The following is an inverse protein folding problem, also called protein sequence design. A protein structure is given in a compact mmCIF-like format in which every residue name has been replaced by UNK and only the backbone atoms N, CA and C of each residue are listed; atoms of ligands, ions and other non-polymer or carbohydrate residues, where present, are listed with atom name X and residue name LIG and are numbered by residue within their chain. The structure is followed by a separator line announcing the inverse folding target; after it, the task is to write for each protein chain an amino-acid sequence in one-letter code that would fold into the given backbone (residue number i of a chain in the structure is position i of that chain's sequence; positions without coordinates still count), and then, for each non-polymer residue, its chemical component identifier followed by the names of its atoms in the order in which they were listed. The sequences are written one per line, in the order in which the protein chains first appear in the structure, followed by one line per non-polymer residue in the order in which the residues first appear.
data_IF_766991239121
#
_entry.id   IF_766991239121
#
_cell.length_a   1.000
_cell.length_b   1.000
_cell.length_c   1.000
_cell.angle_alpha   90.00
_cell.angle_beta   90.00
_cell.angle_gamma   90.00
#
_symmetry.space_group_name_H-M   'P 1'
#
loop_
_entity.id
_entity.type
_entity.pdbx_description
1 polymer ?
#
# COMPACT_ATOMS: atom_id res chain seq x y z
N UNK A 1 15.12 8.33 -1.61
CA UNK A 1 12.92 7.85 -1.43
C UNK A 1 12.88 7.27 -2.35
N UNK A 2 12.40 6.45 -2.37
CA UNK A 2 11.96 5.03 -2.84
C UNK A 2 11.54 4.57 -4.38
N UNK A 3 10.18 5.86 -4.10
CA UNK A 3 9.69 5.98 -5.07
C UNK A 3 9.96 6.82 -6.46
N UNK A 4 10.84 7.68 -6.09
CA UNK A 4 11.82 8.22 -7.15
C UNK A 4 12.63 7.58 -7.86
N UNK A 5 13.25 6.65 -7.22
CA UNK A 5 14.06 5.73 -7.53
C UNK A 5 13.61 4.86 -8.34
N UNK A 6 12.47 4.09 -7.95
CA UNK A 6 11.71 3.42 -8.46
C UNK A 6 10.96 4.03 -9.78
N UNK A 7 10.68 5.17 -9.93
CA UNK A 7 10.33 5.91 -11.25
C UNK A 7 11.19 6.51 -12.40
N UNK A 8 12.24 6.28 -11.99
CA UNK A 8 13.81 6.34 -12.46
C UNK A 8 14.22 5.03 -13.13
N UNK A 9 13.84 3.78 -12.63
CA UNK A 9 14.24 2.78 -12.65
C UNK A 9 15.47 2.22 -12.28
N UNK A 10 15.70 2.60 -10.87
CA UNK A 10 16.83 2.77 -10.13
C UNK A 10 16.70 1.76 -8.77
N UNK A 11 15.55 1.26 -8.43
CA UNK A 11 15.54 1.02 -7.56
C UNK A 11 15.12 -1.10 -7.31
N UNK A 12 16.15 -1.39 -8.32
CA UNK A 12 16.32 -2.26 -8.63
C UNK A 12 14.59 -3.79 -9.16
N UNK A 13 13.52 -2.37 -8.96
CA UNK A 13 12.04 -3.77 -9.22
C UNK A 13 11.58 -2.84 -10.40
N UNK A 14 11.68 -3.22 -11.48
CA UNK A 14 11.12 -2.56 -13.15
C UNK A 14 9.70 -2.29 -12.87
N UNK A 15 9.76 -0.81 -13.56
CA UNK A 15 8.32 -0.07 -13.66
C UNK A 15 7.26 -1.01 -14.59
N UNK A 16 6.47 -1.30 -14.46
CA UNK A 16 5.05 -1.95 -15.40
C UNK A 16 4.40 -0.65 -16.23
N UNK A 17 4.57 -0.67 -17.19
CA UNK A 17 3.76 0.24 -18.40
C UNK A 17 2.53 0.22 -17.63
N UNK A 18 1.87 1.16 -17.67
CA UNK A 18 0.39 1.46 -17.10
C UNK A 18 -0.39 1.31 -15.83
N UNK A 19 0.55 0.82 -15.10
CA UNK A 19 0.71 0.80 -13.86
C UNK A 19 0.93 2.06 -13.04
N UNK A 20 0.67 2.53 -11.49
CA UNK A 20 0.86 3.64 -10.88
C UNK A 20 2.12 3.08 -10.16
N UNK A 21 2.59 4.44 -9.77
CA UNK A 21 3.92 4.46 -8.70
C UNK A 21 2.86 4.85 -7.30
N UNK A 22 4.39 4.64 -6.48
CA UNK A 22 4.04 4.70 -5.00
C UNK A 22 3.75 3.49 -4.14
N UNK A 23 4.86 3.44 -2.92
CA UNK A 23 5.09 2.26 -2.29
C UNK A 23 4.10 1.83 -1.15
N UNK A 24 2.99 2.91 -0.39
CA UNK A 24 2.57 2.91 0.53
C UNK A 24 1.36 3.64 0.53
N UNK A 25 0.06 3.81 1.38
CA UNK A 25 -1.25 4.72 1.33
C UNK A 25 -2.17 4.10 2.16
N UNK A 26 -3.43 4.78 2.21
CA UNK A 26 -4.35 4.83 3.23
C UNK A 26 -5.39 4.50 2.35
N UNK A 27 -6.28 3.95 2.60
CA UNK A 27 -7.99 3.98 1.94
C UNK A 27 -8.81 3.14 2.24
N UNK A 28 -9.97 3.01 1.66
CA UNK A 28 -10.81 1.98 2.23
C UNK A 28 -10.82 0.88 1.11
N UNK A 29 -10.92 -0.55 1.54
CA UNK A 29 -11.34 -1.61 0.71
C UNK A 29 -12.41 -1.60 0.28
N UNK A 30 -12.91 -1.65 -0.93
CA UNK A 30 -13.80 -1.95 -1.87
C UNK A 30 -14.29 -3.05 -2.88
N UNK A 31 -12.97 -3.68 -2.82
CA UNK A 31 -12.92 -5.05 -3.01
C UNK A 31 -12.12 -5.83 -3.23
N UNK A 32 -11.67 -7.60 -2.82
CA UNK A 32 -11.46 -8.47 -2.27
C UNK A 32 -11.35 -9.62 -3.26
N UNK A 33 -10.21 -10.32 -3.19
CA UNK A 33 -10.58 -11.94 -3.51
C UNK A 33 -11.44 -12.60 -2.56
N UNK A 34 -11.15 -13.81 -2.66
CA UNK A 34 -12.66 -14.49 -2.38
C UNK A 34 -12.66 -15.54 -1.16
N UNK A 35 -11.25 -14.98 -0.41
CA UNK A 35 -10.75 -15.78 0.88
C UNK A 35 -11.40 -15.19 2.13
N UNK A 36 -11.67 -15.39 3.15
CA UNK A 36 -12.24 -15.10 4.30
C UNK A 36 -11.82 -14.23 4.60
N UNK A 37 -10.34 -13.90 4.99
CA UNK A 37 -9.29 -12.74 5.60
C UNK A 37 -10.01 -11.40 4.39
N UNK A 38 -9.78 -11.91 3.15
CA UNK A 38 -9.40 -10.42 2.57
C UNK A 38 -10.92 -9.81 2.53
N UNK A 39 -12.21 -10.62 2.13
CA UNK A 39 -13.30 -10.60 2.72
C UNK A 39 -13.97 -9.50 3.47
N UNK A 40 -13.30 -9.88 4.82
CA UNK A 40 -13.52 -9.72 5.95
C UNK A 40 -13.07 -8.21 5.84
N UNK A 41 -12.14 -7.63 5.03
CA UNK A 41 -11.92 -6.36 4.88
C UNK A 41 -12.23 -5.37 4.33
N UNK A 42 -13.16 -5.83 3.37
CA UNK A 42 -14.62 -4.77 2.97
C UNK A 42 -14.94 -3.70 3.52
N UNK A 43 -15.31 -2.71 3.04
CA UNK A 43 -15.38 -1.70 3.85
C UNK A 43 -14.25 -1.10 5.03
N UNK A 44 -13.35 -1.23 5.56
CA UNK A 44 -12.83 -1.41 6.49
C UNK A 44 -11.64 0.11 6.06
N UNK A 45 -10.93 0.92 6.81
CA UNK A 45 -10.40 1.71 6.46
C UNK A 45 -8.66 1.03 6.75
N UNK A 46 -7.87 1.26 5.65
CA UNK A 46 -6.34 0.19 6.22
C UNK A 46 -5.23 0.95 5.57
N UNK A 47 -4.37 1.26 6.19
CA UNK A 47 -3.23 1.43 5.81
C UNK A 47 -2.61 -0.19 4.84
N UNK A 48 -1.56 0.30 3.50
CA UNK A 48 -1.53 -0.84 2.92
C UNK A 48 -0.22 -0.63 2.24
N UNK A 49 0.68 -1.65 1.99
CA UNK A 49 1.79 -1.37 1.30
C UNK A 49 1.70 -2.12 -0.43
N UNK A 50 1.87 -1.71 -1.39
CA UNK A 50 1.62 -2.43 -3.08
C UNK A 50 2.68 -3.50 -3.48
N UNK A 51 3.48 -3.50 -2.25
CA UNK A 51 4.53 -4.71 -2.64
C UNK A 51 5.12 -4.98 -4.08
N UNK A 52 5.14 -6.20 -4.23
CA UNK A 52 5.53 -6.72 -5.51
C UNK A 52 4.70 -6.91 -6.50
N UNK A 53 3.75 -6.42 -6.01
CA UNK A 53 2.48 -6.63 -6.94
C UNK A 53 2.15 -5.82 -8.80
N UNK A 54 3.41 -4.92 -8.75
CA UNK A 54 3.63 -3.69 -9.54
C UNK A 54 2.49 -2.20 -9.43
N UNK A 55 1.21 -2.44 -8.80
CA UNK A 55 0.92 -1.95 -8.77
C UNK A 55 0.90 -0.63 -7.67
N UNK A 56 0.25 0.71 -7.68
CA UNK A 56 0.77 1.93 -6.71
C UNK A 56 -0.22 2.42 -6.21
N UNK A 57 0.12 3.11 -4.85
CA UNK A 57 -1.23 4.26 -4.50
C UNK A 57 -1.19 5.53 -4.59
N UNK A 58 -0.33 5.84 -6.10
CA UNK A 58 -0.42 7.24 -6.49
C UNK A 58 -1.75 7.04 -7.38
N UNK A 59 -2.81 6.73 -7.58
CA UNK A 59 -4.24 6.85 -8.38
C UNK A 59 -5.39 6.13 -7.12
N UNK A 60 -6.49 6.66 -7.61
CA UNK A 60 -7.86 6.51 -6.82
C UNK A 60 -7.68 4.94 -6.80
N UNK A 61 -7.46 4.16 -7.02
CA UNK A 61 -7.44 2.45 -6.73
C UNK A 61 -5.88 1.80 -6.61
N UNK A 62 -5.73 1.31 -5.58
CA UNK A 62 -4.60 0.67 -5.53
C UNK A 62 -5.05 -0.90 -5.28
N UNK A 63 -4.17 -1.97 -5.45
CA UNK A 63 -4.21 -3.19 -5.49
C UNK A 63 -3.04 -3.55 -4.16
N UNK A 64 -3.42 -4.27 -3.57
CA UNK A 64 -2.50 -4.62 -2.26
C UNK A 64 -2.80 -5.60 -2.02
N UNK A 65 -1.99 -7.29 -1.34
CA UNK A 65 -1.83 -8.29 -1.18
C UNK A 65 -2.97 -7.63 0.72
N UNK A 66 -3.04 -8.57 1.08
CA UNK A 66 -4.30 -8.41 1.99
C UNK A 66 -3.55 -8.97 3.24
N UNK A 67 -2.54 -9.71 3.27
CA UNK A 67 -1.69 -9.80 4.38
C UNK A 67 -1.00 -8.46 5.00
N UNK A 68 -0.93 -7.48 4.12
CA UNK A 68 0.00 -5.96 4.38
C UNK A 68 -1.12 -5.04 4.24
N UNK A 69 -2.51 -5.79 4.39
CA UNK A 69 -3.30 -4.47 4.74
C UNK A 69 -3.82 -4.19 6.13
N UNK A 70 -3.29 -3.35 7.13
CA UNK A 70 -3.29 -2.62 8.36
C UNK A 70 -4.63 -2.00 8.48
N UNK A 71 -6.00 -2.38 9.26
CA UNK A 71 -7.10 -2.05 9.68
C UNK A 71 -6.65 -1.03 10.43
N UNK A 72 -7.14 0.95 10.49
CA UNK A 72 -6.95 1.63 11.06
C UNK A 72 -8.01 1.74 11.89
N UNK A 73 -7.58 2.37 13.43
CA UNK A 73 -8.68 2.91 14.07
C UNK A 73 -8.76 4.28 13.37
N UNK A 74 -10.24 4.75 14.31
CA UNK A 74 -10.88 6.20 13.48
C UNK A 74 -10.46 6.47 13.88
N UNK A 75 -9.68 7.04 15.61
CA UNK A 75 -8.38 7.77 15.88
C UNK A 75 -6.66 8.08 14.81
N UNK A 76 -6.62 7.32 13.97
CA UNK A 76 -5.41 7.40 13.12
C UNK A 76 -5.79 8.58 11.98
N UNK A 77 -5.00 9.42 11.76
CA UNK A 77 -5.51 10.34 10.99
C UNK A 77 -4.84 10.05 9.08
N UNK A 78 -5.36 10.33 8.40
CA UNK A 78 -5.43 9.61 6.92
C UNK A 78 -3.95 9.64 6.55
N UNK A 79 -3.20 11.04 6.56
CA UNK A 79 -1.74 11.16 6.78
C UNK A 79 -0.55 10.38 7.25
N UNK A 80 -1.09 10.23 8.58
CA UNK A 80 -0.33 9.00 9.32
C UNK A 80 -0.65 7.54 8.70
N UNK A 81 -1.75 7.77 8.67
CA UNK A 81 -2.05 6.18 8.21
C UNK A 81 -1.26 5.75 6.78
N UNK A 82 -1.10 6.66 5.66
CA UNK A 82 -0.56 6.77 4.54
C UNK A 82 1.01 6.55 4.96
N UNK A 83 1.55 6.79 5.67
CA UNK A 83 3.28 7.05 5.95
C UNK A 83 3.35 5.71 7.03
N UNK A 84 2.46 4.65 7.56
CA UNK A 84 2.83 4.15 8.22
C UNK A 84 4.00 2.67 8.28
N UNK A 85 3.73 2.57 7.05
CA UNK A 85 4.56 1.37 6.72
C UNK A 85 5.82 1.02 5.89
N UNK A 86 6.44 1.98 5.26
CA UNK A 86 7.56 1.84 4.55
C UNK A 86 8.63 2.14 5.64
N UNK A 87 8.85 3.46 6.04
CA UNK A 87 9.58 4.25 6.28
C UNK A 87 9.97 3.46 8.37
N UNK A 88 8.61 3.98 8.49
CA UNK A 88 8.51 3.01 10.23
C UNK A 88 9.05 1.97 10.41
N UNK A 89 8.56 0.81 9.55
CA UNK A 89 9.11 -0.44 9.57
C UNK A 89 10.39 -0.73 9.33
N UNK A 90 10.92 0.42 8.34
CA UNK A 90 12.42 -0.20 7.89
C UNK A 90 13.22 0.53 9.28
N UNK A 91 12.78 1.45 9.46
CA UNK A 91 13.42 2.16 10.52
C UNK A 91 13.55 1.53 11.94
N UNK A 92 12.60 0.68 12.30
CA UNK A 92 12.26 -0.35 13.23
C UNK A 92 13.29 -1.68 12.99
N UNK A 93 13.37 -1.91 11.92
CA UNK A 93 13.73 -3.31 11.22
C UNK A 93 15.72 -3.11 11.23
N UNK A 94 16.22 -1.68 11.72
CA UNK A 94 17.96 -1.35 11.12
C UNK A 94 18.30 -1.14 13.16
#
# INVERSE_FOLDING_TARGET
PSDIAFVKGQYGQPRAKGQPAGFEGVGIVVASGDEPYPKGLIGKRVAFATGVTNWGSWADYAVAEADVCIPLLDTVSDEDGAAMIVNPLTALAM
#
